data_IF_015968497021
#
_entry.id   IF_015968497021
#
_cell.length_a   1.000
_cell.length_b   1.000
_cell.length_c   1.000
_cell.angle_alpha   90.00
_cell.angle_beta   90.00
_cell.angle_gamma   90.00
#
_symmetry.space_group_name_H-M   'P 1'
#
loop_
_entity.id
_entity.type
_entity.pdbx_description
1 polymer ?
#
# COMPACT_ATOMS: atom_id res chain seq x y z
N UNK A 1 52.44 12.50 -24.50
CA UNK A 1 50.92 12.75 -24.90
C UNK A 1 50.40 12.07 -23.77
N UNK A 2 49.87 12.83 -23.00
CA UNK A 2 49.22 12.40 -21.49
C UNK A 2 47.79 11.60 -21.83
N UNK A 3 47.64 10.59 -21.40
CA UNK A 3 46.63 9.83 -21.95
C UNK A 3 45.22 10.40 -20.83
N UNK A 4 44.60 10.95 -20.90
CA UNK A 4 43.54 11.11 -20.16
C UNK A 4 42.40 10.22 -19.92
N UNK A 5 42.24 9.29 -18.98
CA UNK A 5 41.14 8.25 -18.83
C UNK A 5 40.16 8.78 -18.21
N UNK A 6 39.36 8.90 -18.84
CA UNK A 6 37.87 9.14 -19.02
C UNK A 6 36.82 8.30 -17.82
N UNK A 7 36.84 8.25 -16.80
CA UNK A 7 36.13 7.04 -15.79
C UNK A 7 34.45 7.70 -15.80
N UNK A 8 34.04 6.94 -16.74
CA UNK A 8 32.43 6.73 -17.08
C UNK A 8 31.72 6.27 -16.12
N UNK A 9 31.62 7.29 -14.74
CA UNK A 9 30.89 6.99 -14.25
C UNK A 9 29.49 6.49 -14.25
N UNK A 10 28.64 5.54 -14.12
CA UNK A 10 27.40 5.30 -14.53
C UNK A 10 26.95 5.82 -13.75
N UNK A 11 25.31 6.55 -13.55
CA UNK A 11 25.08 7.07 -12.45
C UNK A 11 24.40 5.84 -12.00
N UNK A 12 24.87 5.71 -10.47
CA UNK A 12 23.83 4.44 -9.75
C UNK A 12 22.14 5.46 -9.79
N UNK A 13 21.20 5.45 -10.48
CA UNK A 13 19.92 5.08 -10.09
C UNK A 13 19.36 4.83 -9.11
N UNK A 14 19.67 5.03 -7.84
CA UNK A 14 19.19 4.46 -6.59
C UNK A 14 17.65 4.51 -7.14
N UNK A 15 17.03 2.94 -7.36
CA UNK A 15 15.90 2.64 -8.07
C UNK A 15 15.54 2.69 -6.13
N UNK A 16 14.41 4.32 -6.12
CA UNK A 16 13.88 4.06 -4.95
C UNK A 16 12.74 2.76 -5.13
N UNK A 17 12.64 2.27 -4.18
CA UNK A 17 11.93 0.81 -3.79
C UNK A 17 10.64 1.66 -2.55
N UNK A 18 9.60 2.19 -2.96
CA UNK A 18 9.03 2.75 -1.95
C UNK A 18 8.25 1.19 -1.13
N UNK A 19 8.04 1.25 0.41
CA UNK A 19 7.63 0.54 1.74
C UNK A 19 6.29 1.12 1.24
N UNK A 20 5.16 -0.45 1.24
CA UNK A 20 3.91 -0.54 1.16
C UNK A 20 3.48 -0.70 2.14
N UNK A 21 3.01 0.70 2.99
CA UNK A 21 1.94 0.57 4.13
C UNK A 21 0.60 0.79 4.09
N UNK A 22 -0.01 -0.34 4.50
CA UNK A 22 -1.69 -0.78 4.80
C UNK A 22 -2.06 -0.08 5.83
N UNK A 23 -2.76 0.76 5.65
CA UNK A 23 -3.74 1.50 6.80
C UNK A 23 -5.16 1.17 7.07
N UNK A 24 -5.26 -0.20 8.04
CA UNK A 24 -6.56 -0.37 8.58
C UNK A 24 -7.14 0.26 9.50
N UNK A 25 -8.29 1.48 9.07
CA UNK A 25 -8.84 2.10 9.51
C UNK A 25 -10.13 2.34 9.91
N UNK A 26 -11.19 3.02 10.53
CA UNK A 26 -12.20 3.42 10.27
C UNK A 26 -13.16 4.67 11.18
N UNK A 27 -13.34 5.45 10.28
CA UNK A 27 -14.61 6.33 11.15
C UNK A 27 -14.94 5.71 12.64
N UNK A 28 -16.13 4.83 12.17
CA UNK A 28 -16.47 4.57 13.34
C UNK A 28 -15.31 4.16 14.96
N UNK A 29 -14.71 3.89 14.36
CA UNK A 29 -13.36 3.55 15.49
C UNK A 29 -12.60 4.52 16.34
N UNK A 30 -13.35 4.50 17.49
CA UNK A 30 -12.64 6.05 18.50
C UNK A 30 -10.91 6.27 18.61
N UNK A 31 -10.62 5.03 18.59
CA UNK A 31 -9.15 4.87 18.45
C UNK A 31 -8.44 5.37 17.66
N UNK A 32 -8.82 5.33 16.19
CA UNK A 32 -7.96 5.75 15.06
C UNK A 32 -8.18 7.19 14.26
N UNK A 33 -8.74 8.03 14.92
CA UNK A 33 -8.39 9.22 14.42
C UNK A 33 -6.87 10.02 14.85
N UNK A 34 -6.45 9.67 16.26
CA UNK A 34 -4.93 9.78 16.04
C UNK A 34 -4.13 9.43 14.56
N UNK A 35 -3.88 8.20 14.99
CA UNK A 35 -3.48 7.06 13.46
C UNK A 35 -3.65 7.85 12.33
N UNK A 36 -5.03 8.25 11.73
CA UNK A 36 -5.40 8.73 10.98
C UNK A 36 -4.97 10.12 10.60
N UNK A 37 -4.65 11.19 11.54
CA UNK A 37 -3.75 12.04 11.55
C UNK A 37 -2.14 12.15 11.02
N UNK A 38 -1.49 11.07 12.13
CA UNK A 38 0.08 10.50 11.58
C UNK A 38 0.09 10.03 10.46
N UNK A 39 -1.12 9.02 9.65
CA UNK A 39 -1.19 8.61 8.16
C UNK A 39 -1.10 9.95 7.22
N UNK A 40 -2.31 10.68 7.35
CA UNK A 40 -1.77 11.90 6.55
C UNK A 40 -1.06 12.59 6.45
N UNK A 41 -0.42 12.94 7.85
CA UNK A 41 0.77 14.15 8.09
C UNK A 41 1.78 13.91 7.86
N UNK A 42 2.09 12.62 8.01
CA UNK A 42 3.61 11.87 7.62
C UNK A 42 4.00 10.49 6.92
N UNK A 43 3.03 9.96 6.52
CA UNK A 43 2.77 8.86 5.65
C UNK A 43 2.41 9.09 4.00
N UNK A 44 1.54 10.01 3.95
CA UNK A 44 0.56 10.08 2.77
C UNK A 44 1.55 10.44 1.65
N UNK A 45 2.04 11.91 1.65
CA UNK A 45 3.35 12.50 0.85
C UNK A 45 4.31 11.84 0.75
N UNK A 46 4.96 11.26 1.42
CA UNK A 46 6.02 10.40 1.59
C UNK A 46 6.51 9.83 -0.22
N UNK A 47 7.66 9.83 -0.84
CA UNK A 47 8.07 9.44 -1.64
C UNK A 47 8.82 7.44 -1.33
N UNK A 48 9.05 7.40 -0.30
CA UNK A 48 9.83 6.61 0.39
C UNK A 48 8.94 5.34 0.88
N UNK A 49 7.21 6.01 0.70
CA UNK A 49 6.14 4.78 1.02
C UNK A 49 4.91 5.15 -0.24
N UNK A 50 4.75 4.40 0.02
CA UNK A 50 2.92 3.50 -0.90
C UNK A 50 2.71 3.96 0.27
N UNK A 51 1.78 4.61 0.72
CA UNK A 51 0.72 4.67 2.13
C UNK A 51 -0.94 4.63 1.63
N UNK A 52 -1.68 3.73 2.24
CA UNK A 52 -3.02 3.11 1.48
C UNK A 52 -3.58 3.05 2.60
N UNK A 53 -4.90 3.93 2.54
CA UNK A 53 -5.96 3.77 4.02
C UNK A 53 -6.94 2.90 3.55
N UNK A 54 -7.38 1.65 3.86
CA UNK A 54 -8.22 0.89 3.94
C UNK A 54 -9.27 0.68 5.08
N UNK A 55 -10.64 1.02 4.64
CA UNK A 55 -11.64 1.30 5.41
C UNK A 55 -12.02 -0.22 6.01
N UNK A 56 -12.28 -0.29 7.10
CA UNK A 56 -12.89 -1.64 7.50
C UNK A 56 -14.30 -1.43 7.49
N UNK A 57 -14.94 -2.54 7.45
CA UNK A 57 -16.44 -2.40 7.87
C UNK A 57 -17.20 -2.85 9.11
N UNK A 58 -16.23 -3.45 10.02
CA UNK A 58 -16.85 -4.06 11.10
C UNK A 58 -16.90 -2.98 12.19
N UNK A 59 -17.09 -2.14 12.21
CA UNK A 59 -17.74 -0.81 12.67
C UNK A 59 -18.59 -0.18 12.54
N UNK A 60 -19.30 -0.53 11.25
CA UNK A 60 -20.49 0.40 10.86
C UNK A 60 -21.45 0.26 11.75
N UNK A 61 -21.78 -1.27 12.68
CA UNK A 61 -22.94 -1.11 13.58
C UNK A 61 -23.06 -0.50 14.73
N UNK A 62 -22.27 0.24 14.99
CA UNK A 62 -21.76 1.39 15.89
C UNK A 62 -22.64 2.61 15.91
N UNK A 63 -23.67 2.49 14.31
CA UNK A 63 -24.69 3.99 14.75
C UNK A 63 -23.79 4.94 13.73
N UNK A 64 -22.41 4.75 13.20
CA UNK A 64 -22.21 5.30 11.76
C UNK A 64 -21.10 4.84 11.41
N UNK A 65 -22.15 4.63 10.13
CA UNK A 65 -21.65 3.76 8.61
C UNK A 65 -20.50 4.69 7.79
N UNK A 66 -19.32 3.98 8.05
CA UNK A 66 -18.45 4.86 6.77
C UNK A 66 -18.39 4.46 6.17
N UNK A 67 -18.48 5.89 5.15
CA UNK A 67 -18.77 5.86 3.45
C UNK A 67 -17.65 5.11 2.53
N UNK A 68 -16.05 5.18 2.84
CA UNK A 68 -15.50 4.51 2.90
C UNK A 68 -14.75 2.91 2.93
N UNK A 69 -15.67 2.36 3.54
CA UNK A 69 -15.68 0.97 4.14
C UNK A 69 -15.98 -0.05 3.16
N UNK A 70 -14.98 -1.06 3.33
CA UNK A 70 -15.69 -2.26 2.37
C UNK A 70 -15.26 -3.43 3.22
N UNK A 71 -15.82 -4.87 2.90
CA UNK A 71 -15.93 -6.09 3.48
C UNK A 71 -14.95 -6.82 2.39
N UNK A 72 -14.21 -6.26 1.46
CA UNK A 72 -12.76 -7.21 1.27
C UNK A 72 -11.75 -6.36 1.90
N UNK A 73 -11.91 -5.34 1.96
CA UNK A 73 -10.44 -4.57 3.50
C UNK A 73 -11.01 -5.19 4.60
N UNK A 74 -11.76 -5.55 4.95
CA UNK A 74 -11.98 -6.18 6.14
C UNK A 74 -11.27 -7.79 6.16
N UNK A 75 -11.70 -8.36 4.90
CA UNK A 75 -11.44 -9.95 4.54
C UNK A 75 -9.79 -9.52 4.63
N UNK A 76 -9.06 -8.83 3.46
CA UNK A 76 -7.93 -8.45 3.22
C UNK A 76 -7.10 -8.73 4.95
N UNK A 77 -7.43 -7.76 5.73
CA UNK A 77 -6.85 -7.89 7.03
C UNK A 77 -7.15 -9.15 7.68
N UNK A 78 -8.22 -10.21 7.75
CA UNK A 78 -8.54 -10.88 8.06
C UNK A 78 -7.38 -12.19 7.51
N UNK A 79 -6.75 -11.76 6.52
CA UNK A 79 -5.62 -12.98 5.65
C UNK A 79 -4.56 -12.11 6.23
N UNK A 80 -4.07 -11.15 6.51
CA UNK A 80 -2.86 -11.08 6.86
C UNK A 80 -2.55 -11.97 8.30
N UNK A 81 -3.85 -11.69 9.37
CA UNK A 81 -4.27 -12.20 10.48
C UNK A 81 -4.17 -13.87 10.66
N UNK A 82 -4.77 -14.14 9.74
CA UNK A 82 -5.05 -15.71 9.82
C UNK A 82 -3.04 -16.81 9.06
N UNK A 83 -1.82 -15.43 8.35
CA UNK A 83 -0.86 -16.04 7.58
C UNK A 83 -0.04 -15.92 8.75
N UNK A 84 0.10 -14.80 9.73
CA UNK A 84 0.39 -14.25 10.98
C UNK A 84 0.16 -15.59 11.94
N UNK A 85 -0.89 -16.22 12.05
CA UNK A 85 -1.33 -17.05 13.26
C UNK A 85 -2.33 -16.32 14.48
N UNK A 86 -2.67 -15.02 13.98
CA UNK A 86 -3.78 -14.33 14.94
C UNK A 86 -4.66 -14.81 14.36
N UNK A 87 -5.46 -14.76 15.90
CA UNK A 87 -7.00 -14.75 15.95
C UNK A 87 -7.83 -13.68 15.56
N UNK A 88 -7.44 -12.68 15.71
CA UNK A 88 -8.08 -11.40 15.74
C UNK A 88 -7.65 -10.08 15.19
N UNK A 89 -8.32 -9.33 14.66
CA UNK A 89 -7.92 -8.27 13.65
C UNK A 89 -8.33 -6.90 15.05
N UNK A 90 -7.22 -5.62 14.40
CA UNK A 90 -7.71 -5.01 15.42
C UNK A 90 -7.49 -3.18 14.88
N UNK A 91 -8.43 -2.30 15.12
CA UNK A 91 -7.95 -0.93 14.59
C UNK A 91 -7.55 0.10 15.47
N UNK A 92 -6.78 1.45 15.46
CA UNK A 92 -6.04 1.36 14.34
C UNK A 92 -4.76 0.22 13.50
N UNK A 93 -4.43 -0.11 12.80
CA UNK A 93 -3.66 -0.91 12.52
C UNK A 93 -2.86 -0.74 10.99
N UNK A 94 -1.89 -0.94 11.14
CA UNK A 94 -0.52 -0.87 10.16
C UNK A 94 -0.23 -2.11 9.44
N UNK A 95 0.05 -2.62 8.22
CA UNK A 95 0.69 -3.91 7.95
C UNK A 95 1.70 -3.10 7.17
N UNK A 96 2.95 -3.74 7.35
CA UNK A 96 4.34 -2.83 6.49
C UNK A 96 5.03 -3.84 5.58
N UNK A 97 4.96 -3.87 4.20
CA UNK A 97 5.81 -4.61 3.33
C UNK A 97 4.72 -5.62 3.34
N UNK A 98 3.49 -6.02 3.51
CA UNK A 98 2.49 -7.33 3.56
C UNK A 98 2.99 -8.28 4.59
N UNK A 99 3.86 -7.86 5.20
CA UNK A 99 4.69 -9.00 6.82
C UNK A 99 4.14 -8.51 7.96
N UNK A 100 4.98 -7.50 8.53
CA UNK A 100 5.41 -6.72 9.99
C UNK A 100 3.94 -5.81 10.05
N UNK A 101 2.88 -5.91 11.25
CA UNK A 101 1.92 -5.38 11.56
C UNK A 101 2.31 -4.62 13.36
N UNK A 102 1.69 -3.42 13.06
CA UNK A 102 1.45 -2.03 14.14
C UNK A 102 0.78 -1.86 14.30
N UNK A 103 0.39 -1.46 15.99
CA UNK A 103 -0.68 -0.42 16.05
C UNK A 103 -0.05 1.06 15.40
N UNK A 104 -1.34 1.50 14.93
CA UNK A 104 -1.21 2.64 13.63
C UNK A 104 -1.13 3.57 14.83
N UNK A 105 -1.24 3.85 16.23
CA UNK A 105 -0.89 5.08 16.99
C UNK A 105 0.38 5.13 17.50
N UNK A 106 1.25 4.14 16.84
CA UNK A 106 2.73 3.93 17.50
C UNK A 106 4.00 4.57 16.56
N UNK A 107 4.22 5.93 16.20
CA UNK A 107 4.66 6.30 14.69
C UNK A 107 5.98 5.92 14.72
N UNK A 108 6.64 5.90 15.91
CA UNK A 108 8.28 5.57 16.24
C UNK A 108 8.57 3.83 15.88
N UNK A 109 7.25 3.42 15.92
CA UNK A 109 7.50 1.43 15.31
C UNK A 109 7.26 1.66 13.98
N UNK A 110 6.23 2.49 13.77
CA UNK A 110 5.62 2.36 12.64
C UNK A 110 6.97 2.66 11.16
N UNK A 111 7.33 3.63 11.80
CA UNK A 111 8.70 4.32 10.80
C UNK A 111 9.83 3.73 10.90
N UNK A 112 10.44 2.93 12.06
CA UNK A 112 11.21 1.68 12.21
C UNK A 112 11.09 0.65 11.47
N UNK A 113 9.99 0.44 11.52
CA UNK A 113 9.21 -0.87 10.33
C UNK A 113 9.54 -0.78 8.96
N UNK A 114 9.33 1.08 8.56
CA UNK A 114 9.69 1.58 7.40
C UNK A 114 10.92 1.23 6.81
N UNK A 115 11.80 1.53 7.75
CA UNK A 115 13.12 2.52 7.46
C UNK A 115 13.59 0.23 7.43
N UNK A 116 13.25 -0.51 8.17
CA UNK A 116 13.47 -1.77 8.02
C UNK A 116 13.42 -2.55 6.59
N UNK A 117 11.83 -2.38 6.27
CA UNK A 117 11.50 -2.80 4.67
C UNK A 117 12.42 -1.84 3.59
N UNK A 118 12.72 -1.02 4.05
CA UNK A 118 13.04 -0.19 3.00
C UNK A 118 14.92 -0.34 2.73
N UNK A 119 15.44 -1.03 4.10
CA UNK A 119 16.65 -1.68 4.28
C UNK A 119 16.92 -3.11 3.63
N UNK A 120 16.01 -3.59 3.19
CA UNK A 120 15.89 -4.78 1.98
C UNK A 120 15.54 -4.55 0.46
N UNK A 121 17.22 -5.52 -0.35
CA UNK A 121 16.75 -5.18 -1.76
C UNK A 121 15.92 -5.39 -2.06
N UNK A 122 15.85 -4.85 -3.33
CA UNK A 122 14.59 -5.11 -4.28
C UNK A 122 14.71 -6.28 -5.02
N UNK A 123 13.45 -7.31 -4.84
CA UNK A 123 13.84 -8.48 -5.51
C UNK A 123 13.75 -8.68 -6.65
N UNK A 124 12.40 -8.05 -7.25
CA UNK A 124 12.07 -7.86 -8.43
C UNK A 124 12.16 -6.24 -8.83
N UNK A 125 12.95 -6.28 -10.28
CA UNK A 125 12.46 -4.94 -11.04
C UNK A 125 11.29 -5.51 -11.68
N UNK A 126 10.75 -4.15 -11.47
CA UNK A 126 9.32 -3.86 -11.46
C UNK A 126 8.93 -2.11 -11.95
N UNK A 127 8.40 -1.65 -13.03
CA UNK A 127 7.88 -0.73 -13.08
C UNK A 127 6.48 -1.13 -14.31
N UNK A 128 6.00 0.37 -13.85
CA UNK A 128 4.78 0.47 -14.76
C UNK A 128 4.84 1.65 -15.51
N UNK A 129 3.60 1.91 -16.16
CA UNK A 129 4.07 3.19 -17.66
C UNK A 129 2.13 3.23 -17.87
N UNK A 130 1.89 4.64 -17.91
CA UNK A 130 0.57 5.03 -18.58
C UNK A 130 0.61 5.05 -19.54
N UNK A 131 -0.12 4.63 -20.48
CA UNK A 131 -0.62 5.18 -21.98
C UNK A 131 -1.71 5.27 -21.99
N UNK A 132 -2.28 6.24 -22.04
CA UNK A 132 -4.16 6.88 -22.16
C UNK A 132 -4.61 6.02 -20.80
N UNK A 133 -5.54 5.40 -21.23
CA UNK A 133 -6.75 4.69 -20.18
C UNK A 133 -5.89 2.94 -19.84
N UNK A 134 -4.89 2.71 -19.80
CA UNK A 134 -4.13 1.81 -19.83
C UNK A 134 -3.02 1.99 -18.83
N UNK A 135 -2.85 0.73 -17.99
CA UNK A 135 -1.49 0.70 -17.11
C UNK A 135 -0.69 -0.58 -17.87
N UNK A 136 0.31 -0.01 -18.36
CA UNK A 136 1.72 -1.36 -18.54
C UNK A 136 2.44 -1.56 -17.22
N UNK A 137 2.29 -3.13 -16.95
CA UNK A 137 3.17 -3.68 -16.06
C UNK A 137 4.09 -4.31 -16.38
N UNK A 138 4.96 -3.94 -16.29
CA UNK A 138 6.20 -4.97 -16.38
C UNK A 138 6.65 -5.47 -14.93
N UNK A 139 7.26 -6.81 -14.74
CA UNK A 139 8.29 -7.15 -14.49
C UNK A 139 9.53 -8.13 -14.32
N UNK A 140 10.69 -8.04 -14.47
CA UNK A 140 11.61 -8.93 -14.69
C UNK A 140 11.48 -10.40 -14.38
N UNK A 141 11.61 -11.53 -15.29
CA UNK A 141 11.95 -12.54 -14.53
C UNK A 141 13.08 -13.14 -13.85
N UNK A 142 13.39 -14.17 -13.87
CA UNK A 142 14.47 -14.40 -12.72
C UNK A 142 14.99 -15.58 -12.05
N UNK A 143 15.38 -15.56 -10.60
CA UNK A 143 15.11 -16.74 -9.40
C UNK A 143 13.92 -16.36 -8.68
N UNK A 144 13.03 -15.75 -8.98
CA UNK A 144 11.93 -15.67 -8.25
C UNK A 144 10.95 -17.08 -8.27
N UNK A 145 11.17 -17.31 -6.90
CA UNK A 145 10.33 -19.23 -6.80
C UNK A 145 9.20 -19.10 -6.44
N UNK A 146 8.51 -18.16 -5.58
CA UNK A 146 6.95 -18.28 -5.63
C UNK A 146 6.53 -17.24 -6.32
N UNK A 147 5.40 -17.94 -6.18
CA UNK A 147 4.10 -17.67 -6.98
C UNK A 147 3.67 -16.37 -6.17
N UNK A 148 3.49 -15.77 -7.24
CA UNK A 148 3.34 -14.22 -6.83
C UNK A 148 1.79 -13.56 -7.59
N UNK A 149 1.34 -12.62 -7.03
CA UNK A 149 -0.14 -12.12 -7.90
C UNK A 149 0.69 -10.44 -7.62
N UNK A 150 -0.23 -9.79 -9.12
CA UNK A 150 -0.12 -8.42 -9.50
C UNK A 150 -1.24 -7.55 -9.08
N UNK A 151 -1.20 -7.13 -8.40
CA UNK A 151 -2.82 -6.27 -7.69
C UNK A 151 -2.42 -4.87 -8.25
N UNK A 152 -3.52 -3.92 -8.74
CA UNK A 152 -3.44 -2.89 -8.80
C UNK A 152 -4.65 -2.18 -7.95
N UNK A 153 -4.25 -0.76 -7.81
CA UNK A 153 -4.68 -0.40 -6.52
C UNK A 153 -5.82 1.16 -6.88
N UNK A 154 -6.61 1.66 -6.87
CA UNK A 154 -7.04 2.92 -6.67
C UNK A 154 -7.42 3.74 -5.60
N UNK A 155 -6.99 5.01 -5.70
CA UNK A 155 -7.21 5.42 -4.43
C UNK A 155 -7.46 7.28 -4.65
N UNK A 156 -8.15 8.14 -3.76
CA UNK A 156 -8.71 9.06 -3.83
C UNK A 156 -7.37 10.06 -2.42
N UNK A 157 -6.58 10.90 -3.07
CA UNK A 157 -5.61 11.72 -2.65
C UNK A 157 -5.93 11.87 -0.84
N UNK A 158 -7.38 12.33 -0.73
CA UNK A 158 -7.58 13.19 0.36
C UNK A 158 -9.38 13.33 0.72
N UNK A 159 -9.91 13.04 1.81
CA UNK A 159 -11.23 13.52 1.80
C UNK A 159 -11.33 13.86 3.29
N UNK A 160 -12.40 15.26 3.09
CA UNK A 160 -12.67 15.81 5.44
C UNK A 160 -14.05 15.07 5.29
N UNK A 161 -14.50 14.38 6.44
CA UNK A 161 -15.51 13.73 6.43
C UNK A 161 -16.10 14.14 7.55
N UNK A 162 -17.12 15.17 7.94
CA UNK A 162 -17.89 15.57 9.35
C UNK A 162 -18.82 14.59 9.84
N UNK A 163 -17.80 13.80 10.80
CA UNK A 163 -18.84 12.64 11.56
C UNK A 163 -19.73 12.76 12.73
N UNK A 164 -21.11 12.87 12.78
CA UNK A 164 -22.10 12.96 12.92
C UNK A 164 -22.99 12.47 13.65
N UNK A 165 -22.47 11.14 13.84
CA UNK A 165 -22.80 9.95 14.49
C UNK A 165 -21.96 9.28 15.29
N UNK A 166 -22.41 8.03 15.93
CA UNK A 166 -20.92 7.38 16.58
C UNK A 166 -20.74 7.70 17.66
N UNK A 167 -19.06 7.03 18.16
CA UNK A 167 -18.26 7.42 19.34
C UNK A 167 -17.28 8.55 19.17
N UNK A 168 -17.31 9.25 17.67
CA UNK A 168 -16.69 10.56 16.82
C UNK A 168 -17.79 11.56 16.73
N UNK A 169 -19.22 11.62 16.90
CA UNK A 169 -19.87 12.34 16.74
C UNK A 169 -19.29 13.58 16.80
N UNK A 170 -19.25 14.66 16.25
CA UNK A 170 -18.56 16.08 16.32
C UNK A 170 -17.76 16.95 15.91
N UNK A 171 -16.64 14.98 15.73
CA UNK A 171 -15.03 15.49 14.93
C UNK A 171 -15.46 15.78 13.25
N UNK A 172 -14.78 16.41 12.63
CA UNK A 172 -14.08 16.52 11.69
C UNK A 172 -13.14 15.53 10.92
N UNK A 173 -12.52 15.29 10.81
CA UNK A 173 -11.65 13.93 10.65
C UNK A 173 -10.91 14.20 8.52
N UNK A 174 -9.97 14.48 8.58
CA UNK A 174 -8.79 14.19 7.48
C UNK A 174 -8.93 13.04 6.60
N UNK A 175 -9.35 12.07 6.14
CA UNK A 175 -8.91 11.32 5.48
C UNK A 175 -7.41 11.04 3.95
N UNK A 176 -6.60 10.00 3.95
CA UNK A 176 -5.56 10.37 3.32
C UNK A 176 -5.27 9.18 2.12
N UNK A 177 -5.40 8.88 0.82
CA UNK A 177 -4.71 8.16 -0.02
C UNK A 177 -5.67 6.67 0.39
N UNK A 178 -7.37 7.23 0.77
CA UNK A 178 -8.55 6.33 0.77
C UNK A 178 -8.75 5.15 -0.48
N UNK A 179 -8.50 4.09 0.01
CA UNK A 179 -8.62 3.29 -1.65
C UNK A 179 -9.69 2.87 -1.94
N UNK A 180 -10.48 3.22 -2.71
CA UNK A 180 -11.62 3.22 -3.66
C UNK A 180 -11.31 1.78 -4.36
N UNK A 181 -10.17 1.19 -4.61
CA UNK A 181 -10.73 -0.38 -5.33
C UNK A 181 -9.26 -1.03 -5.32
N UNK A 182 -9.33 -2.59 -4.78
CA UNK A 182 -7.61 -3.53 -4.96
C UNK A 182 -8.07 -4.57 -5.67
N UNK A 183 -7.95 -4.57 -7.12
CA UNK A 183 -7.79 -5.25 -7.90
C UNK A 183 -7.17 -6.67 -8.32
N UNK A 184 -7.07 -7.69 -8.14
CA UNK A 184 -6.20 -8.60 -8.92
C UNK A 184 -6.12 -8.68 -10.41
N UNK A 185 -4.69 -8.70 -10.56
CA UNK A 185 -4.52 -8.25 -11.95
C UNK A 185 -4.14 -9.65 -13.03
N UNK A 186 -3.29 -10.45 -12.24
CA UNK A 186 -2.69 -11.51 -13.02
C UNK A 186 -1.83 -12.34 -11.80
N UNK A 187 -1.73 -13.78 -11.28
CA UNK A 187 -0.85 -14.65 -11.07
C UNK A 187 0.48 -14.85 -12.20
N UNK A 188 1.43 -14.68 -11.49
CA UNK A 188 3.06 -14.58 -11.92
C UNK A 188 3.69 -15.64 -11.39
N UNK A 189 4.37 -16.56 -11.82
CA UNK A 189 5.81 -17.73 -11.23
C UNK A 189 6.72 -16.72 -11.26
N UNK A 190 7.10 -15.79 -11.71
CA UNK A 190 8.46 -15.75 -11.48
C UNK A 190 9.43 -15.62 -12.66
N UNK A 191 8.91 -16.97 -13.48
CA UNK A 191 10.27 -17.49 -14.26
C UNK A 191 10.46 -16.71 -15.82
N UNK A 192 9.42 -16.02 -16.04
CA UNK A 192 9.31 -15.13 -17.46
C UNK A 192 9.14 -14.01 -16.85
N UNK A 193 9.63 -12.81 -18.30
CA UNK A 193 9.02 -11.53 -17.76
C UNK A 193 7.64 -11.20 -17.92
N UNK A 194 7.46 -10.37 -16.80
CA UNK A 194 5.12 -10.01 -17.03
C UNK A 194 5.25 -8.98 -17.99
N UNK A 195 4.56 -9.16 -18.57
CA UNK A 195 3.86 -8.16 -19.19
C UNK A 195 2.22 -7.78 -19.97
N UNK A 196 1.80 -7.35 -18.70
CA UNK A 196 0.38 -7.30 -18.93
C UNK A 196 -0.18 -5.80 -18.69
N UNK A 197 -0.75 -5.68 -19.60
CA UNK A 197 -2.27 -4.32 -18.98
C UNK A 197 -3.05 -4.57 -18.65
N UNK A 198 -3.65 -3.30 -17.85
CA UNK A 198 -4.88 -3.05 -16.94
C UNK A 198 -5.48 -1.84 -17.12
N UNK A 199 -6.89 -1.74 -17.57
CA UNK A 199 -7.60 -0.29 -17.87
C UNK A 199 -7.61 0.30 -16.65
N UNK A 200 -7.37 1.55 -16.67
CA UNK A 200 -7.27 2.67 -15.98
C UNK A 200 -7.74 3.84 -16.18
N UNK A 201 -9.35 4.26 -15.81
CA UNK A 201 -9.73 5.40 -16.09
C UNK A 201 -9.73 6.61 -15.06
N UNK A 202 -9.94 7.81 -15.98
CA UNK A 202 -9.89 8.98 -14.94
C UNK A 202 -8.24 9.15 -14.62
N UNK A 203 -8.26 10.10 -13.43
CA UNK A 203 -7.13 10.76 -13.38
C UNK A 203 -6.27 10.23 -11.47
N UNK A 204 -7.24 9.57 -11.15
CA UNK A 204 -6.90 8.67 -9.73
C UNK A 204 -5.82 8.68 -9.34
N UNK A 205 -4.75 8.70 -8.52
CA UNK A 205 -3.46 7.93 -8.68
C UNK A 205 -4.02 6.38 -8.52
N UNK A 206 -2.62 6.10 -9.29
CA UNK A 206 -2.86 4.62 -9.11
C UNK A 206 -1.60 3.71 -8.82
N UNK A 207 -1.14 2.53 -8.18
CA UNK A 207 -0.36 1.69 -7.55
C UNK A 207 -0.47 0.14 -8.11
N UNK A 208 0.43 -0.36 -8.37
CA UNK A 208 0.86 -1.76 -8.55
C UNK A 208 2.15 -2.58 -7.93
N UNK A 209 0.93 -3.42 -7.13
CA UNK A 209 1.99 -4.35 -6.40
C UNK A 209 2.38 -5.43 -6.77
N UNK A 210 3.40 -6.13 -6.68
CA UNK A 210 3.56 -7.29 -6.68
C UNK A 210 3.92 -8.16 -5.42
N UNK A 211 2.98 -9.07 -4.73
CA UNK A 211 2.85 -9.65 -3.44
C UNK A 211 3.53 -11.29 -3.39
N UNK A 212 3.92 -11.95 -2.98
CA UNK A 212 3.34 -12.98 -2.78
C UNK A 212 2.91 -13.84 -2.28
N UNK A 213 1.63 -14.72 -3.60
CA UNK A 213 0.14 -15.25 -3.35
C UNK A 213 0.11 -15.23 -1.42
N UNK A 214 -1.17 -15.40 -1.50
CA UNK A 214 -1.39 -15.76 -0.36
C UNK A 214 -1.18 -15.05 0.99
N UNK A 215 -1.28 -13.58 0.52
CA UNK A 215 -1.11 -12.22 1.60
C UNK A 215 0.32 -12.39 1.79
N UNK A 216 1.59 -12.89 1.49
CA UNK A 216 2.72 -12.82 1.88
C UNK A 216 3.19 -11.69 1.60
N UNK A 217 4.65 -11.68 1.53
CA UNK A 217 5.56 -10.43 1.41
C UNK A 217 5.23 -9.43 0.42
N UNK A 218 5.14 -8.65 0.11
CA UNK A 218 5.12 -7.42 -1.10
C UNK A 218 6.79 -7.64 -1.94
N UNK A 219 6.75 -7.41 -2.41
CA UNK A 219 7.92 -7.70 -3.09
C UNK A 219 8.85 -6.42 -4.07
N UNK A 220 7.66 -5.71 -5.08
CA UNK A 220 7.82 -4.68 -5.34
C UNK A 220 6.51 -3.78 -5.58
N UNK A 221 6.69 -2.23 -5.55
CA UNK A 221 6.00 -1.73 -6.05
C UNK A 221 5.86 -0.26 -7.19
N UNK A 222 5.29 0.12 -7.29
CA UNK A 222 5.30 0.80 -8.04
C UNK A 222 3.79 2.17 -8.24
N UNK A 223 3.97 3.53 -7.87
CA UNK A 223 2.56 4.61 -8.17
C UNK A 223 3.31 5.45 -9.46
N UNK A 224 1.90 5.87 -9.71
CA UNK A 224 1.89 7.16 -10.32
C UNK A 224 0.56 8.02 -10.04
N UNK A 225 1.03 9.24 -8.89
CA UNK A 225 0.12 10.07 -8.72
C UNK A 225 -0.43 11.17 -10.14
#
# INVERSE_FOLDING_TARGET
MTLLLLMTGTPLLAQNHPVVVEMYTSQGCSSCPPADAFFDQHLAERDDVIALALHVDYWDYIGWKDEFASPDYTKRQKAYARVAGHRSVYTPQMIVGGVDHVVGTHPEEVNSLVRKHQSLASQVEFSIERKGNKLHIHAKGGAVSDEMEVHLVRYRPSEEVAIRRGENAGKSVRYANIVDSWDSIVMWNGRKDLNVTAPVRGKAPVVAILQVEGYGPILAAARLR
#
